data_IF_610709053208
#
_entry.id   IF_610709053208
#
_cell.length_a   1.000
_cell.length_b   1.000
_cell.length_c   1.000
_cell.angle_alpha   90.00
_cell.angle_beta   90.00
_cell.angle_gamma   90.00
#
_symmetry.space_group_name_H-M   'P 1'
#
loop_
_entity.id
_entity.type
_entity.pdbx_description
1 polymer ?
#
# COMPACT_ATOMS: atom_id res chain seq x y z
N UNK A 1 -0.09 -8.61 -11.99
CA UNK A 1 -0.61 -7.12 -11.89
C UNK A 1 -0.92 -6.28 -12.99
N UNK A 2 -0.33 -6.21 -13.92
CA UNK A 2 -0.34 -5.13 -15.72
C UNK A 2 -1.59 -5.51 -16.20
N UNK A 3 -1.22 -6.89 -16.46
CA UNK A 3 -2.45 -7.08 -17.43
C UNK A 3 -3.88 -7.35 -16.59
N UNK A 4 -4.16 -7.77 -15.70
CA UNK A 4 -5.23 -7.47 -14.43
C UNK A 4 -5.35 -6.12 -14.15
N UNK A 5 -4.91 -5.48 -14.06
CA UNK A 5 -5.14 -3.88 -14.21
C UNK A 5 -5.66 -3.67 -15.19
N UNK A 6 -4.98 -3.67 -16.27
CA UNK A 6 -5.63 -3.28 -17.88
C UNK A 6 -6.58 -4.47 -18.07
N UNK A 7 -7.13 -5.15 -17.56
CA UNK A 7 -8.69 -5.64 -17.80
C UNK A 7 -9.79 -5.27 -17.42
N UNK A 8 -9.34 -4.81 -15.66
CA UNK A 8 -10.31 -4.52 -15.05
C UNK A 8 -10.93 -2.84 -15.40
N UNK A 9 -9.51 -2.33 -15.71
CA UNK A 9 -9.80 -0.83 -16.72
C UNK A 9 -10.54 -0.63 -17.77
N UNK A 10 -10.50 -2.14 -18.80
CA UNK A 10 -12.10 -2.08 -20.04
C UNK A 10 -13.00 -2.79 -20.02
N UNK A 11 -12.91 -3.54 -18.62
CA UNK A 11 -14.22 -4.11 -18.44
C UNK A 11 -15.74 -3.62 -18.25
N UNK A 12 -16.59 -4.06 -18.77
CA UNK A 12 -18.11 -2.61 -18.86
C UNK A 12 -18.67 -3.12 -17.60
N UNK A 13 -18.40 -4.22 -16.64
CA UNK A 13 -18.62 -4.96 -15.36
C UNK A 13 -18.19 -3.95 -14.17
N UNK A 14 -16.70 -4.61 -14.39
CA UNK A 14 -15.73 -4.33 -13.36
C UNK A 14 -14.42 -2.72 -13.62
N UNK A 15 -14.59 -1.72 -14.54
CA UNK A 15 -14.37 -0.78 -14.65
C UNK A 15 -14.65 -0.10 -13.53
N UNK A 16 -15.58 0.26 -12.66
CA UNK A 16 -16.14 0.43 -11.30
C UNK A 16 -15.47 0.46 -10.23
N UNK A 17 -14.26 -0.31 -10.12
CA UNK A 17 -13.61 -0.97 -9.14
C UNK A 17 -12.16 -1.15 -9.43
N UNK A 18 -11.90 -0.12 -10.61
CA UNK A 18 -10.33 0.12 -10.73
C UNK A 18 -9.91 0.68 -9.82
N UNK A 19 -10.33 2.00 -9.57
CA UNK A 19 -9.57 2.77 -8.36
C UNK A 19 -9.09 2.06 -7.06
N UNK A 20 -10.06 1.17 -6.82
CA UNK A 20 -10.06 0.36 -5.41
C UNK A 20 -8.93 -0.63 -5.68
N UNK A 21 -8.90 -1.63 -6.66
CA UNK A 21 -8.08 -2.27 -6.95
C UNK A 21 -6.87 -1.96 -7.41
N UNK A 22 -6.48 -0.45 -7.92
CA UNK A 22 -5.16 -0.27 -8.53
C UNK A 22 -4.64 0.03 -6.89
N UNK A 23 -5.44 0.64 -6.02
CA UNK A 23 -5.07 1.01 -4.48
C UNK A 23 -4.34 -0.17 -3.67
N UNK A 24 -5.53 -1.16 -3.91
CA UNK A 24 -4.35 -2.42 -3.21
C UNK A 24 -3.46 -2.93 -3.72
N UNK A 25 -2.99 -2.79 -5.34
CA UNK A 25 -1.98 -3.11 -5.74
C UNK A 25 -0.64 -2.29 -5.25
N UNK A 26 -0.68 -1.28 -5.27
CA UNK A 26 -0.22 0.03 -4.92
C UNK A 26 0.06 1.09 -2.75
N UNK A 27 -0.65 0.14 -2.10
CA UNK A 27 -0.25 0.43 -0.97
C UNK A 27 0.13 -0.47 0.03
N UNK A 28 -0.41 -2.18 -0.42
CA UNK A 28 0.04 -3.11 0.75
C UNK A 28 -0.56 -2.99 2.13
N UNK A 29 -1.96 -2.14 2.11
CA UNK A 29 -2.43 -2.76 3.03
C UNK A 29 -3.14 -3.73 3.38
N UNK A 30 -3.67 -4.41 4.66
CA UNK A 30 -4.27 -5.33 4.74
C UNK A 30 -5.63 -4.88 4.50
N UNK A 31 -6.57 -6.27 4.23
CA UNK A 31 -8.01 -6.27 3.54
C UNK A 31 -8.68 -5.28 4.92
N UNK A 32 -8.60 -6.35 5.75
CA UNK A 32 -9.13 -5.20 7.15
C UNK A 32 -8.75 -3.57 7.18
N UNK A 33 -7.52 -3.30 7.02
CA UNK A 33 -7.32 -1.78 7.17
C UNK A 33 -7.77 -1.11 6.12
N UNK A 34 -8.00 -2.10 4.70
CA UNK A 34 -8.59 -1.09 3.51
C UNK A 34 -10.24 -0.68 3.47
N UNK A 35 -10.81 -2.06 4.89
CA UNK A 35 -12.39 -2.08 4.26
C UNK A 35 -13.32 -1.28 5.60
N UNK A 36 -11.23 -0.56 6.73
CA UNK A 36 -12.01 0.03 8.02
C UNK A 36 -11.83 1.85 7.64
N UNK A 37 -11.48 1.99 6.35
CA UNK A 37 -10.87 3.26 5.69
C UNK A 37 -12.22 4.27 5.75
N UNK A 38 -11.79 5.68 6.27
CA UNK A 38 -12.85 6.66 6.66
C UNK A 38 -12.32 8.06 5.59
N UNK A 39 -13.06 9.13 5.07
CA UNK A 39 -12.70 9.96 4.69
C UNK A 39 -11.84 10.91 5.75
N UNK A 40 -11.70 10.73 7.02
CA UNK A 40 -11.08 11.67 8.33
C UNK A 40 -9.62 10.69 7.62
N UNK A 41 -9.07 9.22 7.15
CA UNK A 41 -7.78 9.17 7.00
C UNK A 41 -7.27 9.14 5.65
N UNK A 42 -7.90 9.85 5.00
CA UNK A 42 -7.18 10.65 3.66
C UNK A 42 -7.23 11.38 4.10
N UNK A 43 -5.55 12.07 3.52
CA UNK A 43 -5.27 13.66 3.72
C UNK A 43 -4.57 13.89 1.87
N UNK A 44 -5.86 14.26 1.15
CA UNK A 44 -4.98 14.52 0.19
C UNK A 44 -4.07 15.10 -0.38
N UNK A 45 -3.94 16.45 0.69
CA UNK A 45 -2.92 17.46 0.27
C UNK A 45 -1.59 16.70 0.81
N UNK A 46 -1.73 16.51 1.84
CA UNK A 46 -0.11 15.76 2.14
C UNK A 46 0.26 14.41 1.54
N UNK A 47 -0.95 13.98 0.64
CA UNK A 47 -0.78 12.71 0.18
C UNK A 47 -0.53 11.80 1.37
N UNK A 48 -1.35 11.37 2.42
CA UNK A 48 -1.19 10.19 2.96
C UNK A 48 -2.21 9.41 3.93
N UNK A 49 -2.35 8.50 4.09
CA UNK A 49 -3.21 7.65 4.44
C UNK A 49 -2.73 7.33 5.64
N UNK A 50 -3.71 7.34 6.87
CA UNK A 50 -3.66 7.16 8.31
C UNK A 50 -4.18 5.52 8.60
N UNK A 51 -3.40 4.79 8.97
CA UNK A 51 -3.80 3.60 9.40
C UNK A 51 -3.75 3.52 10.70
N UNK A 52 -4.91 3.63 11.21
CA UNK A 52 -4.84 2.66 13.30
C UNK A 52 -5.72 1.81 13.21
N UNK A 53 -7.01 1.82 12.85
CA UNK A 53 -7.57 0.53 12.84
C UNK A 53 -8.20 -0.54 11.63
N UNK A 54 -8.83 -0.99 12.01
CA UNK A 54 -9.40 -2.19 10.97
C UNK A 54 -10.88 -2.59 10.98
N UNK A 55 -11.59 -2.50 9.88
CA UNK A 55 -13.30 -3.20 9.47
C UNK A 55 -12.95 -5.05 10.21
N UNK A 56 -13.89 -5.40 10.76
CA UNK A 56 -14.35 -6.74 10.59
C UNK A 56 -15.67 -6.79 10.87
N UNK A 57 -15.83 -8.42 10.46
CA UNK A 57 -17.10 -8.48 10.82
C UNK A 57 -17.00 -9.90 11.21
N UNK A 58 -17.95 -9.93 12.57
CA UNK A 58 -18.20 -10.79 13.28
C UNK A 58 -18.72 -12.25 12.56
N UNK A 59 -18.21 -13.56 13.13
CA UNK A 59 -19.46 -14.75 12.85
C UNK A 59 -20.70 -14.84 13.04
N UNK A 60 -21.22 -14.00 13.75
CA UNK A 60 -22.85 -13.50 14.28
C UNK A 60 -23.28 -12.14 13.51
N UNK A 61 -22.38 -11.84 12.21
CA UNK A 61 -22.37 -11.01 11.24
C UNK A 61 -22.77 -9.87 12.27
N UNK A 62 -22.03 -8.91 13.11
CA UNK A 62 -22.10 -7.43 13.53
C UNK A 62 -20.70 -7.12 13.22
N UNK A 63 -20.73 -5.67 12.66
CA UNK A 63 -19.87 -5.19 12.35
C UNK A 63 -18.98 -4.38 13.06
N UNK A 64 -17.49 -4.79 13.31
CA UNK A 64 -16.76 -3.73 14.75
C UNK A 64 -15.75 -3.52 13.98
N UNK A 65 -15.14 -2.20 15.05
CA UNK A 65 -13.31 -1.64 14.16
C UNK A 65 -12.88 -2.28 15.53
N UNK A 66 -12.01 -2.73 15.05
CA UNK A 66 -10.70 -3.21 16.24
C UNK A 66 -9.55 -2.36 15.95
N UNK A 67 -8.44 -1.73 16.63
CA UNK A 67 -7.44 -1.24 16.70
C UNK A 67 -6.51 -1.83 16.02
N UNK A 68 -5.58 -1.62 15.42
CA UNK A 68 -4.66 -2.45 14.48
C UNK A 68 -3.85 -3.57 16.19
N UNK A 69 -3.65 -4.53 15.16
CA UNK A 69 -3.12 -5.97 15.80
C UNK A 69 -2.05 -5.51 16.83
N UNK A 70 -1.40 -4.35 16.64
CA UNK A 70 -0.07 -4.29 17.63
C UNK A 70 0.03 -2.75 17.31
N UNK A 71 1.18 -2.12 18.43
CA UNK A 71 1.80 -0.38 18.69
C UNK A 71 1.99 -0.53 16.79
N UNK A 72 2.81 -1.38 16.72
CA UNK A 72 3.38 -1.06 15.26
C UNK A 72 2.35 -0.84 13.76
N UNK A 73 0.87 -1.64 14.06
CA UNK A 73 0.23 -1.40 12.98
C UNK A 73 -0.54 -0.11 13.03
N UNK A 74 -0.35 1.11 13.98
CA UNK A 74 -0.61 2.12 13.57
C UNK A 74 0.48 2.93 12.48
N UNK A 75 0.16 3.50 11.49
CA UNK A 75 1.20 3.51 10.21
C UNK A 75 0.41 4.59 9.83
N UNK A 76 1.56 5.41 8.88
CA UNK A 76 1.07 6.39 7.90
C UNK A 76 1.66 5.82 6.97
N UNK A 77 0.84 5.52 5.80
CA UNK A 77 1.32 5.38 4.38
C UNK A 77 1.44 7.08 3.69
N UNK A 78 2.59 6.95 3.02
CA UNK A 78 2.97 7.81 1.71
C UNK A 78 2.03 7.64 0.86
N UNK A 79 1.50 8.17 -0.46
CA UNK A 79 1.01 8.29 -1.34
C UNK A 79 1.51 8.52 -2.91
N UNK A 80 1.53 7.82 -3.35
CA UNK A 80 1.81 7.93 -5.03
C UNK A 80 1.22 9.71 -5.69
N UNK A 81 1.24 10.41 -6.43
CA UNK A 81 0.08 10.95 -7.35
C UNK A 81 -1.05 10.14 -8.08
N UNK A 82 -0.50 8.93 -8.38
CA UNK A 82 -1.69 7.93 -8.94
C UNK A 82 -2.27 7.52 -7.99
N UNK A 83 -2.01 7.50 -6.63
CA UNK A 83 -2.77 6.63 -5.69
C UNK A 83 -3.68 7.81 -4.99
N UNK A 84 -3.15 8.95 -5.05
CA UNK A 84 -3.46 10.08 -4.22
C UNK A 84 -4.88 10.28 -5.71
N UNK A 85 -4.82 10.53 -6.80
CA UNK A 85 -6.14 10.82 -7.84
C UNK A 85 -7.19 9.95 -7.75
N UNK A 86 -6.78 8.38 -7.12
CA UNK A 86 -7.75 7.05 -7.53
C UNK A 86 -8.01 6.99 -5.83
N UNK A 87 -7.66 7.75 -4.65
CA UNK A 87 -8.47 8.14 -3.42
C UNK A 87 -9.87 9.13 -4.03
N UNK A 88 -8.89 10.24 -4.58
CA UNK A 88 -9.80 11.59 -5.01
C UNK A 88 -11.03 11.13 -5.58
N UNK A 89 -10.44 10.33 -6.98
CA UNK A 89 -11.78 9.88 -7.73
C UNK A 89 -12.94 9.18 -6.71
N UNK A 90 -12.79 8.20 -5.90
CA UNK A 90 -13.17 7.38 -4.91
C UNK A 90 -14.09 8.30 -3.69
N UNK A 91 -13.71 9.53 -3.08
CA UNK A 91 -14.57 10.32 -2.80
C UNK A 91 -15.13 11.06 -3.43
N UNK A 92 -15.00 11.47 -4.38
CA UNK A 92 -15.82 12.14 -5.08
C UNK A 92 -17.24 11.75 -5.84
N UNK A 93 -16.62 10.54 -5.82
CA UNK A 93 -17.84 9.20 -6.88
C UNK A 93 -18.72 8.99 -5.36
N UNK A 94 -18.60 8.83 -3.97
CA UNK A 94 -19.10 8.80 -2.68
C UNK A 94 -20.45 9.15 -2.68
N UNK A 95 -21.89 8.44 -2.64
CA UNK A 95 -22.89 8.45 -2.53
C UNK A 95 -22.93 9.35 -1.45
N UNK A 96 -23.79 10.63 -1.08
CA UNK A 96 -24.03 11.45 -0.23
C UNK A 96 -25.60 11.00 0.25
N UNK A 97 -25.00 10.18 1.52
CA UNK A 97 -25.94 9.74 2.68
C UNK A 97 -26.49 10.71 3.58
N UNK A 98 -27.80 11.09 3.94
CA UNK A 98 -28.41 12.05 4.96
C UNK A 98 -28.15 11.60 6.01
N UNK A 99 -28.43 10.06 6.21
CA UNK A 99 -27.91 9.83 7.77
C UNK A 99 -26.31 8.54 7.41
N UNK A 100 -25.57 8.63 7.68
CA UNK A 100 -24.57 7.88 7.66
C UNK A 100 -24.53 6.71 8.93
N UNK A 101 -24.27 5.46 8.26
CA UNK A 101 -23.95 4.36 9.32
C UNK A 101 -22.57 4.63 10.39
N UNK A 102 -23.04 4.56 11.62
CA UNK A 102 -22.04 4.95 12.76
C UNK A 102 -21.92 3.04 13.20
N UNK A 103 -20.30 2.86 13.58
CA UNK A 103 -19.95 1.60 13.32
C UNK A 103 -18.83 1.83 14.87
N UNK A 104 -18.80 1.38 16.01
CA UNK A 104 -18.30 2.07 17.15
C UNK A 104 -17.51 2.92 17.14
N UNK A 105 -18.06 4.26 16.83
CA UNK A 105 -18.00 5.59 16.72
C UNK A 105 -17.75 5.67 15.67
N UNK A 106 -17.23 5.30 14.52
CA UNK A 106 -16.25 5.54 13.07
C UNK A 106 -17.53 5.59 12.10
N UNK A 107 -17.68 6.60 11.21
CA UNK A 107 -18.37 7.08 10.23
C UNK A 107 -17.69 7.76 8.95
N UNK A 108 -18.12 7.94 8.22
CA UNK A 108 -17.67 8.19 6.80
C UNK A 108 -16.98 7.59 5.89
N UNK A 109 -17.25 6.10 6.13
CA UNK A 109 -16.47 4.60 4.98
C UNK A 109 -16.48 4.96 3.76
N UNK A 110 -15.24 5.09 3.03
CA UNK A 110 -14.93 5.61 1.88
C UNK A 110 -15.67 4.16 1.11
N UNK A 111 -15.83 2.82 1.17
CA UNK A 111 -16.49 1.96 0.33
C UNK A 111 -17.56 1.10 1.22
N UNK A 112 -18.87 1.70 0.04
CA UNK A 112 -19.99 1.16 0.36
C UNK A 112 -20.87 -0.11 0.07
N UNK A 113 -21.63 -0.28 0.43
CA UNK A 113 -22.61 -1.48 -0.28
C UNK A 113 -23.94 -0.34 -0.58
N UNK A 114 -24.82 -0.65 -1.09
CA UNK A 114 -26.65 -0.22 -1.38
C UNK A 114 -26.72 0.36 -0.67
N UNK A 115 -26.39 -0.09 0.75
CA UNK A 115 -27.64 0.38 2.01
C UNK A 115 -26.81 1.25 2.73
N UNK A 116 -25.74 1.54 2.16
CA UNK A 116 -24.65 2.31 2.87
C UNK A 116 -23.83 1.63 4.11
N UNK A 117 -23.69 0.57 4.20
CA UNK A 117 -22.80 -0.33 4.90
C UNK A 117 -21.46 -0.45 4.76
N UNK A 118 -20.33 -0.43 5.24
CA UNK A 118 -19.07 -0.73 4.76
C UNK A 118 -18.96 -2.13 3.93
N UNK A 119 -18.14 -2.20 3.65
CA UNK A 119 -18.06 -3.40 2.49
C UNK A 119 -16.92 -3.96 3.73
N UNK A 120 -16.79 -4.62 3.84
CA UNK A 120 -15.64 -6.15 4.77
C UNK A 120 -15.48 -7.25 3.55
N UNK A 121 -14.07 -7.59 4.01
CA UNK A 121 -13.05 -8.05 3.73
C UNK A 121 -13.61 -9.23 2.37
N UNK A 122 -14.92 -10.10 2.59
CA UNK A 122 -15.27 -11.28 2.13
C UNK A 122 -16.03 -10.30 0.84
N UNK A 123 -16.52 -9.54 0.76
CA UNK A 123 -17.04 -8.73 -0.17
C UNK A 123 -16.00 -8.32 -1.56
N UNK A 124 -14.76 -8.02 -0.82
CA UNK A 124 -13.93 -7.81 -1.81
C UNK A 124 -13.48 -9.01 -2.47
N UNK A 125 -12.93 -10.44 -1.32
CA UNK A 125 -12.76 -11.51 -1.91
C UNK A 125 -13.73 -12.27 -2.84
N UNK A 126 -14.97 -12.00 -2.88
CA UNK A 126 -15.93 -12.06 -3.64
C UNK A 126 -15.75 -11.62 -5.18
N UNK A 127 -15.50 -10.24 -5.22
CA UNK A 127 -15.10 -9.70 -6.14
C UNK A 127 -14.29 -9.46 -6.94
N UNK A 128 -12.67 -10.40 -6.56
CA UNK A 128 -11.71 -10.62 -7.00
C UNK A 128 -12.04 -11.70 -7.70
N UNK A 129 -12.56 -12.49 -6.89
CA UNK A 129 -12.30 -14.16 -7.31
C UNK A 129 -13.58 -14.10 -8.69
N UNK A 130 -14.51 -13.03 -9.11
CA UNK A 130 -15.58 -12.93 -9.88
C UNK A 130 -14.99 -11.99 -11.18
N UNK A 131 -13.79 -11.31 -10.93
CA UNK A 131 -12.93 -10.32 -11.54
C UNK A 131 -12.22 -11.64 -12.53
N UNK A 132 -11.46 -12.42 -11.17
CA UNK A 132 -10.32 -13.51 -12.05
C UNK A 132 -10.95 -14.67 -12.69
N UNK A 133 -12.58 -15.16 -12.34
CA UNK A 133 -12.90 -16.29 -13.39
C UNK A 133 -13.56 -15.31 -14.77
N UNK A 134 -14.09 -14.13 -14.60
CA UNK A 134 -14.63 -13.44 -16.25
C UNK A 134 -13.32 -13.20 -17.00
N UNK A 135 -12.06 -12.77 -16.42
CA UNK A 135 -10.68 -12.88 -17.18
C UNK A 135 -10.60 -13.71 -17.50
N UNK A 136 -10.62 -15.43 -16.89
CA UNK A 136 -10.44 -16.77 -17.34
C UNK A 136 -11.53 -16.75 -18.44
N UNK A 137 -13.04 -16.70 -18.43
CA UNK A 137 -13.60 -17.34 -19.06
C UNK A 137 -13.50 -16.44 -20.49
N UNK A 138 -12.65 -14.97 -20.74
CA UNK A 138 -12.47 -13.91 -22.22
C UNK A 138 -11.53 -15.02 -22.56
N UNK A 139 -10.05 -14.83 -21.81
CA UNK A 139 -8.90 -15.16 -22.30
C UNK A 139 -8.05 -16.70 -21.98
N UNK A 140 -7.60 -16.91 -23.03
CA UNK A 140 -6.92 -18.55 -23.20
C UNK A 140 -6.21 -18.44 -22.39
N UNK A 141 -4.98 -17.23 -22.39
CA UNK A 141 -3.91 -17.87 -21.33
C UNK A 141 -4.77 -17.02 -19.73
N UNK A 142 -4.85 -18.06 -18.91
CA UNK A 142 -5.56 -18.53 -17.33
C UNK A 142 -5.01 -17.38 -16.53
N UNK A 143 -5.37 -16.20 -15.58
CA UNK A 143 -4.99 -15.60 -14.52
C UNK A 143 -5.00 -16.71 -13.61
N UNK A 144 -3.80 -16.50 -12.44
CA UNK A 144 -3.64 -17.27 -11.24
C UNK A 144 -4.52 -16.99 -10.45
N UNK A 145 -5.32 -17.08 -9.29
CA UNK A 145 -5.97 -16.53 -8.34
C UNK A 145 -4.88 -15.35 -7.92
N UNK A 146 -5.81 -14.44 -7.48
CA UNK A 146 -5.52 -13.18 -7.30
C UNK A 146 -6.63 -12.62 -6.22
N UNK A 147 -6.08 -12.16 -4.78
CA UNK A 147 -6.85 -11.51 -3.95
C UNK A 147 -6.55 -10.78 -3.10
N UNK A 148 -6.80 -10.29 -2.41
CA UNK A 148 -6.12 -9.17 -1.76
C UNK A 148 -4.79 -8.78 -1.34
N UNK A 149 -4.78 -10.74 -0.72
CA UNK A 149 -3.08 -11.14 -0.07
C UNK A 149 -2.26 -11.08 -1.15
N UNK A 150 -2.44 -11.44 -2.00
CA UNK A 150 -1.73 -11.48 -3.27
C UNK A 150 -1.60 -9.87 -3.74
N UNK A 151 -2.26 -9.24 -3.46
CA UNK A 151 -2.25 -7.48 -4.16
C UNK A 151 -0.77 -7.19 -3.62
N UNK A 152 -1.08 -7.31 -1.50
CA UNK A 152 0.11 -7.00 -0.92
C UNK A 152 1.39 -7.54 -0.93
N UNK A 153 1.33 -9.06 -1.38
CA UNK A 153 2.84 -9.71 -1.80
C UNK A 153 3.26 -9.08 -2.93
N UNK A 154 2.30 -8.54 -3.61
CA UNK A 154 2.50 -8.44 -5.16
C UNK A 154 3.34 -6.67 -4.61
N UNK A 155 2.92 -5.70 -4.21
CA UNK A 155 3.52 -4.40 -3.51
C UNK A 155 4.61 -4.71 -2.76
N UNK A 156 4.70 -5.73 -2.38
CA UNK A 156 6.06 -6.03 -1.03
C UNK A 156 6.93 -6.29 -1.89
N UNK A 157 6.74 -7.42 -3.08
CA UNK A 157 7.87 -7.94 -3.79
C UNK A 157 8.18 -6.49 -5.17
N UNK A 158 7.33 -5.69 -5.54
CA UNK A 158 7.76 -4.67 -6.23
C UNK A 158 8.40 -3.80 -5.51
N UNK A 159 8.39 -3.56 -4.37
CA UNK A 159 9.46 -2.54 -3.44
C UNK A 159 11.13 -2.90 -3.54
N UNK A 160 10.56 -4.36 -2.89
CA UNK A 160 11.54 -5.17 -2.35
C UNK A 160 12.60 -5.48 -4.36
N UNK A 161 12.15 -5.43 -5.25
CA UNK A 161 12.85 -5.22 -6.70
C UNK A 161 13.06 -3.69 -6.78
N UNK A 162 12.08 -2.61 -6.68
CA UNK A 162 12.74 -1.25 -6.81
C UNK A 162 14.19 -0.51 -5.58
N UNK A 163 14.50 -2.03 -5.01
CA UNK A 163 15.77 -1.04 -3.94
C UNK A 163 15.49 -0.38 -2.58
N UNK A 164 14.19 -0.64 -2.49
CA UNK A 164 13.47 0.14 -1.25
C UNK A 164 14.21 -0.36 0.19
N UNK A 165 14.22 0.60 0.83
CA UNK A 165 15.47 -0.18 1.88
C UNK A 165 14.31 -1.07 3.14
N UNK A 166 14.75 -2.13 3.11
CA UNK A 166 14.10 -2.78 3.92
C UNK A 166 13.38 -2.60 5.62
N UNK A 167 14.09 -1.85 6.49
CA UNK A 167 13.24 -1.52 7.30
C UNK A 167 11.91 -0.24 7.04
N UNK A 168 12.39 0.36 5.52
CA UNK A 168 11.13 1.22 5.17
C UNK A 168 9.98 0.13 5.02
N UNK A 169 10.38 -0.94 3.94
CA UNK A 169 9.09 -1.72 3.86
C UNK A 169 8.47 -2.25 4.70
N UNK A 170 9.42 -2.84 5.51
CA UNK A 170 9.12 -3.36 7.09
C UNK A 170 7.98 -2.69 8.07
N UNK A 171 8.32 -1.37 7.63
CA UNK A 171 7.42 -0.30 8.49
C UNK A 171 5.96 -0.10 7.62
N UNK A 172 6.08 -0.19 6.79
CA UNK A 172 4.90 0.44 5.56
C UNK A 172 4.31 -1.50 5.76
N UNK A 173 4.68 -2.20 5.37
CA UNK A 173 3.87 -3.74 5.19
C UNK A 173 3.60 -4.36 7.22
N UNK A 174 4.26 -3.73 8.24
CA UNK A 174 3.77 -4.00 9.34
C UNK A 174 4.75 -5.24 9.61
N UNK A 175 5.22 -5.84 9.01
CA UNK A 175 5.92 -7.40 9.76
C UNK A 175 6.84 -7.35 10.49
N UNK A 176 6.07 -7.75 11.87
CA UNK A 176 6.90 -8.02 12.82
C UNK A 176 8.00 -8.36 13.23
N UNK A 177 8.19 -9.33 11.99
CA UNK A 177 9.69 -10.29 12.17
C UNK A 177 10.29 -9.52 10.90
N UNK A 178 11.39 -8.67 10.45
CA UNK A 178 12.56 -8.36 9.61
C UNK A 178 12.36 -9.53 8.72
N UNK A 179 12.81 -11.14 8.97
CA UNK A 179 12.87 -11.96 8.47
C UNK A 179 11.41 -12.26 7.40
N UNK A 180 10.81 -11.42 7.60
CA UNK A 180 9.58 -11.53 6.75
C UNK A 180 9.96 -11.01 5.47
N UNK A 181 10.41 -10.08 6.02
CA UNK A 181 10.29 -8.37 4.59
C UNK A 181 11.64 -8.90 4.04
N UNK A 182 12.98 -9.63 4.57
CA UNK A 182 14.10 -10.18 4.20
C UNK A 182 13.69 -11.06 3.24
N UNK A 183 13.21 -11.88 3.61
CA UNK A 183 12.26 -12.71 3.08
C UNK A 183 12.42 -12.71 1.15
N UNK A 184 12.00 -11.66 0.81
CA UNK A 184 11.56 -11.28 -0.45
C UNK A 184 12.80 -10.11 -1.27
N UNK A 185 13.97 -10.02 -0.40
CA UNK A 185 15.07 -9.34 -1.00
C UNK A 185 15.92 -10.63 -1.33
N UNK A 186 15.44 -12.38 -1.03
CA UNK A 186 16.49 -13.43 -1.24
C UNK A 186 16.61 -13.87 -2.73
N UNK A 187 16.51 -13.21 -3.40
CA UNK A 187 16.12 -13.32 -5.07
C UNK A 187 16.85 -12.29 -5.89
N UNK A 188 17.73 -11.54 -5.05
CA UNK A 188 18.68 -10.22 -5.40
C UNK A 188 19.88 -11.05 -5.99
N UNK A 189 20.47 -11.18 -7.11
CA UNK A 189 21.27 -12.25 -7.48
C UNK A 189 22.21 -10.94 -8.02
N UNK A 190 23.35 -11.61 -8.70
CA UNK A 190 24.52 -10.84 -9.27
C UNK A 190 24.17 -9.79 -9.79
N UNK A 191 23.20 -9.73 -11.36
CA UNK A 191 22.52 -8.61 -12.40
C UNK A 191 22.07 -7.55 -10.85
N UNK A 192 21.66 -7.67 -10.33
CA UNK A 192 20.81 -6.54 -9.39
C UNK A 192 22.11 -5.68 -8.31
N UNK A 193 22.82 -6.41 -7.98
CA UNK A 193 24.54 -5.93 -7.67
C UNK A 193 24.91 -4.93 -8.09
N UNK A 194 25.08 -5.73 -9.61
CA UNK A 194 25.84 -4.57 -10.81
C UNK A 194 24.80 -3.10 -10.93
N UNK A 195 23.41 -3.49 -11.30
CA UNK A 195 22.60 -2.38 -11.03
C UNK A 195 22.89 -1.57 -10.23
N UNK A 196 23.27 -1.79 -8.84
CA UNK A 196 23.02 -0.51 -7.84
C UNK A 196 24.43 0.06 -8.07
N UNK A 197 24.84 -0.72 -7.45
CA UNK A 197 26.60 -0.29 -7.86
C UNK A 197 26.76 0.68 -9.31
N UNK A 198 26.48 0.70 -10.74
CA UNK A 198 26.26 1.24 -11.75
C UNK A 198 25.32 2.71 -11.20
N UNK A 199 24.05 2.73 -10.42
CA UNK A 199 23.59 3.92 -10.14
C UNK A 199 24.32 4.43 -9.39
N UNK A 200 25.03 3.96 -7.94
CA UNK A 200 25.61 4.42 -7.37
C UNK A 200 26.77 5.42 -8.19
N UNK A 201 27.63 4.68 -8.95
CA UNK A 201 28.62 5.54 -9.80
C UNK A 201 28.00 6.47 -10.17
N UNK A 202 27.14 6.55 -11.51
CA UNK A 202 26.30 7.11 -11.90
C UNK A 202 25.94 8.74 -10.57
N UNK A 203 25.39 8.51 -9.63
CA UNK A 203 24.66 9.29 -8.67
C UNK A 203 26.02 10.54 -7.98
N UNK A 204 27.61 9.48 -7.83
CA UNK A 204 28.79 9.78 -7.97
C UNK A 204 29.18 10.95 -9.13
N UNK A 205 28.76 10.75 -10.02
CA UNK A 205 29.40 11.30 -11.20
C UNK A 205 28.55 12.70 -11.61
N UNK A 206 26.97 12.14 -11.06
CA UNK A 206 26.17 13.56 -10.93
C UNK A 206 26.47 14.48 -9.91
N UNK A 207 27.35 14.58 -8.86
CA UNK A 207 27.40 15.12 -7.34
C UNK A 207 28.91 15.97 -8.05
N UNK A 208 29.58 15.00 -8.37
CA UNK A 208 30.64 15.62 -8.96
C UNK A 208 30.78 16.82 -10.40
N UNK A 209 29.96 16.37 -11.10
CA UNK A 209 29.32 17.54 -11.93
C UNK A 209 28.66 18.86 -11.33
N UNK A 210 28.00 18.78 -10.42
CA UNK A 210 27.39 19.46 -10.00
C UNK A 210 28.24 20.35 -9.12
N UNK A 211 29.49 20.28 -8.55
CA UNK A 211 30.22 20.81 -7.74
C UNK A 211 30.01 20.66 -6.65
N UNK A 212 29.62 19.36 -6.20
CA UNK A 212 29.22 19.19 -4.48
C UNK A 212 30.61 18.62 -4.11
N UNK A 213 31.16 19.04 -3.74
CA UNK A 213 32.31 18.68 -2.82
C UNK A 213 32.20 18.44 -1.55
N UNK A 214 32.56 17.13 -0.73
CA UNK A 214 32.52 16.85 0.20
C UNK A 214 33.13 17.47 0.75
N UNK A 215 33.36 19.20 1.04
CA UNK A 215 34.06 19.77 1.52
C UNK A 215 33.61 20.34 2.74
N UNK A 216 33.30 19.90 3.81
CA UNK A 216 32.98 20.43 5.32
C UNK A 216 33.55 19.43 6.23
N UNK A 217 34.15 18.53 6.15
CA UNK A 217 34.97 17.48 7.06
C UNK A 217 36.15 18.53 7.49
N UNK A 218 35.91 19.87 8.34
CA UNK A 218 36.42 20.46 9.73
C UNK A 218 36.90 19.18 10.17
N UNK A 219 37.60 18.43 10.76
CA UNK A 219 37.98 17.75 11.71
C UNK A 219 37.53 18.55 13.28
N UNK A 220 36.79 17.91 14.06
CA UNK A 220 36.08 18.42 15.05
C UNK A 220 37.39 18.40 15.96
N UNK A 221 38.09 19.26 16.64
CA UNK A 221 39.35 19.35 17.43
C UNK A 221 38.36 18.63 18.43
N UNK A 222 39.68 17.36 18.69
CA UNK A 222 38.69 16.25 19.86
C UNK A 222 40.07 17.34 21.23
N UNK A 223 38.93 17.85 21.91
CA UNK A 223 39.68 18.06 23.06
C UNK A 223 39.84 17.31 23.80
N UNK A 224 41.24 17.06 23.76
CA UNK A 224 41.93 15.68 25.01
C UNK A 224 41.71 16.04 26.30
N UNK A 225 41.21 15.28 27.12
CA UNK A 225 41.34 14.79 28.42
C UNK A 225 42.75 14.63 29.02
N UNK A 226 42.81 16.05 29.77
CA UNK A 226 44.18 15.92 30.28
C UNK A 226 43.38 15.27 31.92
N UNK A 227 43.97 13.63 31.66
CA UNK A 227 43.88 12.90 33.19
C UNK A 227 44.97 13.93 34.12
N UNK A 228 44.48 14.44 34.79
CA UNK A 228 45.20 14.61 36.45
C UNK A 228 45.29 13.66 37.11
#
# INVERSE_FOLDING_TARGET
MRKFLKFIHVDVVYCKYYEEIYIFFHTGMRISEFCGLTMMDIDLEKRTINIDHQLQRTSKREYVIEPTKTNAGTRVIPMTNEVTEMFRAIIEDRPDYKVEKVIDGYTGFLFLDKDGMPLVSMHWEHRFNHMVSRYNEIYKVQMPNITPHVCRHTYCSNMAKSVMNPKTLQYLMVHSDIAVTLNVYTHVGLEDAEKELQKMQGLENARKEMGISDTDDKPLKQNMFKVV
#
